data_IF_938971385847
#
_entry.id   IF_938971385847
#
_cell.length_a   1.000
_cell.length_b   1.000
_cell.length_c   1.000
_cell.angle_alpha   90.00
_cell.angle_beta   90.00
_cell.angle_gamma   90.00
#
_symmetry.space_group_name_H-M   'P 1'
#
loop_
_entity.id
_entity.type
_entity.pdbx_description
1 polymer ?
#
# COMPACT_ATOMS: atom_id res chain seq x y z
N UNK A 1 -44.10 -66.60 -31.32
CA UNK A 1 -43.16 -65.27 -32.72
C UNK A 1 -44.11 -64.36 -33.27
N UNK A 2 -44.84 -63.54 -32.27
CA UNK A 2 -43.93 -62.32 -32.05
C UNK A 2 -43.73 -60.63 -32.17
N UNK A 3 -44.59 -59.66 -31.64
CA UNK A 3 -45.12 -58.83 -31.93
C UNK A 3 -45.89 -57.84 -31.43
N UNK A 4 -45.47 -57.33 -30.35
CA UNK A 4 -45.66 -55.92 -29.35
C UNK A 4 -46.82 -55.25 -29.05
N UNK A 5 -46.42 -55.07 -28.03
CA UNK A 5 -48.09 -53.90 -27.19
C UNK A 5 -47.81 -52.94 -28.35
N UNK A 6 -48.68 -52.53 -29.19
CA UNK A 6 -49.39 -51.31 -29.89
C UNK A 6 -49.10 -50.08 -29.43
N UNK A 7 -47.71 -49.29 -29.20
CA UNK A 7 -47.79 -48.31 -29.23
C UNK A 7 -48.38 -47.07 -29.94
N UNK A 8 -49.11 -45.99 -29.59
CA UNK A 8 -49.97 -45.44 -29.72
C UNK A 8 -49.12 -44.52 -30.84
N UNK A 9 -49.93 -43.88 -31.57
CA UNK A 9 -49.29 -42.87 -32.81
C UNK A 9 -48.23 -41.64 -32.01
N UNK A 10 -47.76 -41.16 -32.24
CA UNK A 10 -46.80 -40.10 -31.27
C UNK A 10 -47.89 -38.85 -32.01
N UNK A 11 -47.92 -37.93 -30.62
CA UNK A 11 -48.72 -36.64 -30.55
C UNK A 11 -48.57 -36.01 -32.07
N UNK A 12 -49.39 -34.95 -32.34
CA UNK A 12 -49.43 -34.51 -33.45
C UNK A 12 -48.56 -32.99 -33.21
N UNK A 13 -47.43 -32.68 -33.97
CA UNK A 13 -46.48 -31.71 -33.48
C UNK A 13 -47.30 -30.50 -33.24
N UNK A 14 -47.14 -29.59 -32.12
CA UNK A 14 -47.27 -28.78 -31.77
C UNK A 14 -47.66 -27.65 -32.36
N UNK A 15 -48.84 -26.47 -32.74
CA UNK A 15 -48.97 -25.55 -33.46
C UNK A 15 -47.92 -24.52 -33.13
N UNK A 16 -47.39 -24.21 -34.24
CA UNK A 16 -46.56 -23.45 -34.44
C UNK A 16 -46.86 -22.04 -33.96
N UNK A 17 -48.19 -21.30 -34.27
CA UNK A 17 -48.51 -20.29 -33.48
C UNK A 17 -48.45 -20.18 -32.00
N UNK A 18 -49.31 -21.37 -31.59
CA UNK A 18 -49.80 -21.64 -30.47
C UNK A 18 -48.45 -21.64 -29.25
N UNK A 19 -46.93 -22.14 -30.15
CA UNK A 19 -45.95 -22.18 -29.46
C UNK A 19 -45.18 -20.64 -29.69
N UNK A 20 -45.57 -20.19 -30.62
CA UNK A 20 -44.97 -18.79 -30.79
C UNK A 20 -45.53 -17.77 -29.80
N UNK A 21 -46.61 -17.65 -29.54
CA UNK A 21 -47.68 -16.94 -28.34
C UNK A 21 -47.11 -17.28 -26.74
N UNK A 22 -46.93 -19.01 -27.03
CA UNK A 22 -46.77 -18.88 -25.08
C UNK A 22 -44.91 -18.71 -25.37
N UNK A 23 -44.64 -18.76 -25.39
CA UNK A 23 -42.98 -18.15 -25.66
C UNK A 23 -42.97 -16.59 -25.91
N UNK A 24 -43.86 -15.99 -26.35
CA UNK A 24 -44.25 -14.34 -26.51
C UNK A 24 -44.47 -14.00 -25.05
N UNK A 25 -45.74 -14.65 -24.35
CA UNK A 25 -46.12 -14.39 -22.94
C UNK A 25 -45.07 -14.98 -22.15
N UNK A 26 -44.17 -16.36 -22.28
CA UNK A 26 -42.98 -16.29 -21.31
C UNK A 26 -42.19 -15.09 -20.92
N UNK A 27 -41.76 -15.01 -22.26
CA UNK A 27 -40.60 -13.90 -22.52
C UNK A 27 -41.30 -12.32 -21.40
N UNK A 28 -42.69 -11.89 -21.63
CA UNK A 28 -43.12 -10.95 -20.94
C UNK A 28 -43.18 -10.93 -19.50
N UNK A 29 -43.98 -12.28 -18.68
CA UNK A 29 -43.95 -12.41 -17.76
C UNK A 29 -42.41 -12.22 -17.13
N UNK A 30 -41.51 -13.27 -17.78
CA UNK A 30 -39.84 -13.11 -17.62
C UNK A 30 -39.37 -11.49 -17.12
N UNK A 31 -39.89 -10.41 -18.14
CA UNK A 31 -39.64 -8.83 -18.10
C UNK A 31 -40.56 -8.61 -16.89
N UNK A 32 -41.32 -8.65 -16.43
CA UNK A 32 -41.97 -8.32 -15.57
C UNK A 32 -42.19 -8.79 -14.62
N UNK A 33 -41.08 -9.79 -13.96
CA UNK A 33 -40.75 -9.85 -13.41
C UNK A 33 -39.06 -9.63 -12.87
N UNK A 34 -38.36 -8.95 -13.99
CA UNK A 34 -37.38 -8.35 -13.26
C UNK A 34 -37.16 -6.96 -12.97
N UNK A 35 -38.64 -6.17 -13.84
CA UNK A 35 -39.17 -4.98 -13.10
C UNK A 35 -40.00 -4.96 -11.79
N UNK A 36 -40.55 -5.71 -11.22
CA UNK A 36 -41.37 -5.86 -10.21
C UNK A 36 -40.19 -6.28 -9.26
N UNK A 37 -39.16 -7.14 -9.08
CA UNK A 37 -37.88 -7.44 -7.94
C UNK A 37 -36.53 -6.03 -8.23
N UNK A 38 -36.55 -5.31 -8.84
CA UNK A 38 -36.05 -4.58 -9.48
C UNK A 38 -35.61 -3.17 -8.25
N UNK A 39 -36.78 -2.90 -7.35
CA UNK A 39 -36.81 -1.94 -6.30
C UNK A 39 -36.07 -2.86 -4.94
N UNK A 40 -36.18 -4.11 -4.93
CA UNK A 40 -36.04 -5.20 -3.69
C UNK A 40 -34.63 -5.36 -3.93
N UNK A 41 -33.93 -6.16 -5.08
CA UNK A 41 -32.50 -5.63 -5.60
C UNK A 41 -31.43 -4.51 -5.44
N UNK A 42 -32.43 -3.14 -5.43
CA UNK A 42 -31.51 -1.64 -5.07
C UNK A 42 -31.51 -1.54 -3.84
N UNK A 43 -32.77 -2.31 -2.63
CA UNK A 43 -32.93 -2.21 -1.75
C UNK A 43 -31.93 -3.23 -0.50
N UNK A 44 -31.45 -4.21 -1.46
CA UNK A 44 -30.58 -5.29 -0.93
C UNK A 44 -29.02 -4.82 -1.00
N UNK A 45 -29.27 -4.52 -2.45
CA UNK A 45 -27.73 -3.40 -2.70
C UNK A 45 -27.52 -2.55 -1.90
N UNK A 46 -28.32 -1.75 -1.39
CA UNK A 46 -28.19 -0.70 -0.52
C UNK A 46 -27.45 -0.51 1.00
N UNK A 47 -28.88 -2.13 1.64
CA UNK A 47 -28.51 -2.63 3.05
C UNK A 47 -27.14 -3.46 3.21
N UNK A 48 -26.39 -3.80 1.93
CA UNK A 48 -25.05 -4.50 1.90
C UNK A 48 -24.13 -3.14 1.93
N UNK A 49 -24.33 -2.24 0.91
CA UNK A 49 -23.58 -1.07 1.06
C UNK A 49 -23.26 -0.33 2.35
N UNK A 50 -24.23 -0.10 2.96
CA UNK A 50 -24.58 0.40 4.52
C UNK A 50 -23.72 -0.16 5.44
N UNK A 51 -24.23 -1.83 5.28
CA UNK A 51 -23.79 -2.57 6.07
C UNK A 51 -21.79 -2.84 6.02
N UNK A 52 -21.24 -2.77 5.25
CA UNK A 52 -20.16 -2.98 4.26
C UNK A 52 -19.26 -1.93 4.60
N UNK A 53 -19.93 -0.90 3.99
CA UNK A 53 -18.61 -0.17 3.24
C UNK A 53 -17.82 0.83 4.10
N UNK A 54 -18.39 0.74 5.58
CA UNK A 54 -17.47 1.50 6.93
C UNK A 54 -16.56 0.71 7.08
N UNK A 55 -16.40 -0.57 6.88
CA UNK A 55 -15.65 -2.02 6.95
C UNK A 55 -14.19 -2.02 6.16
N UNK A 56 -14.73 -1.61 4.34
CA UNK A 56 -13.98 -1.53 3.96
C UNK A 56 -13.48 -0.32 4.10
N UNK A 57 -13.53 0.74 3.83
CA UNK A 57 -13.56 2.32 4.33
C UNK A 57 -11.81 2.16 5.35
N UNK A 58 -12.55 1.68 6.21
CA UNK A 58 -11.68 1.27 6.91
C UNK A 58 -10.44 0.47 6.93
N UNK A 59 -10.50 -0.61 6.43
CA UNK A 59 -9.54 -1.41 5.43
C UNK A 59 -8.58 -0.58 4.87
N UNK A 60 -9.31 -0.19 3.51
CA UNK A 60 -8.36 0.89 2.42
C UNK A 60 -7.56 1.77 3.64
N UNK A 61 -8.02 2.66 4.41
CA UNK A 61 -7.21 3.24 5.34
C UNK A 61 -5.83 3.15 6.28
N UNK A 62 -6.68 1.03 6.51
CA UNK A 62 -5.18 0.64 7.22
C UNK A 62 -4.04 0.61 5.98
N UNK A 63 -4.79 0.01 5.42
CA UNK A 63 -3.55 -0.33 3.90
C UNK A 63 -2.86 0.81 3.60
N UNK A 64 -3.47 2.00 3.31
CA UNK A 64 -2.79 3.62 2.49
C UNK A 64 -1.60 3.72 3.96
N UNK A 65 -1.97 3.26 4.95
CA UNK A 65 -1.05 3.69 6.38
C UNK A 65 -0.38 3.17 6.52
N UNK A 66 -0.53 0.90 6.22
CA UNK A 66 0.47 0.56 5.94
C UNK A 66 1.99 0.64 5.25
N UNK A 67 0.92 1.30 3.50
CA UNK A 67 2.03 1.59 2.20
C UNK A 67 2.96 3.02 3.04
N UNK A 68 2.13 4.05 3.49
CA UNK A 68 2.65 5.11 4.22
C UNK A 68 4.52 5.10 4.66
N UNK A 69 3.74 4.04 5.86
CA UNK A 69 5.33 3.66 6.63
C UNK A 69 6.08 2.62 5.83
N UNK A 70 5.28 1.75 5.07
CA UNK A 70 7.02 1.09 4.66
C UNK A 70 7.38 2.53 3.13
N UNK A 71 6.97 3.15 3.07
CA UNK A 71 7.58 4.27 1.87
C UNK A 71 8.68 4.85 3.10
N UNK A 72 8.08 5.33 4.17
CA UNK A 72 8.83 6.39 5.33
C UNK A 72 10.34 5.51 5.51
N UNK A 73 10.19 4.22 5.91
CA UNK A 73 11.08 3.25 6.29
C UNK A 73 11.74 2.96 5.07
N UNK A 74 11.47 2.50 3.99
CA UNK A 74 12.54 2.40 2.78
C UNK A 74 13.24 3.64 2.95
N UNK A 75 12.88 4.87 2.45
CA UNK A 75 13.89 6.01 2.43
C UNK A 75 14.83 5.99 3.58
N UNK A 76 14.42 6.25 4.90
CA UNK A 76 15.48 5.72 5.77
C UNK A 76 16.32 5.20 6.08
N UNK A 77 16.25 3.83 5.33
CA UNK A 77 17.46 2.71 5.40
C UNK A 77 18.18 3.21 3.85
N UNK A 78 17.63 3.67 3.15
CA UNK A 78 18.47 4.32 1.53
C UNK A 78 19.48 5.35 2.69
N UNK A 79 18.92 6.15 3.27
CA UNK A 79 19.31 7.42 3.81
C UNK A 79 20.66 6.39 4.97
N UNK A 80 20.63 5.86 5.51
CA UNK A 80 21.06 4.90 6.45
C UNK A 80 22.71 4.49 5.84
N UNK A 81 22.32 3.83 4.71
CA UNK A 81 23.05 2.85 3.49
C UNK A 81 23.82 3.66 2.40
N UNK A 82 23.25 4.62 1.62
CA UNK A 82 23.96 5.34 0.62
C UNK A 82 24.25 6.76 2.29
N UNK A 83 23.80 7.37 2.82
CA UNK A 83 24.43 8.88 3.25
C UNK A 83 25.87 9.09 3.49
N UNK A 84 26.19 8.40 3.57
CA UNK A 84 27.84 8.59 4.53
C UNK A 84 28.81 8.57 3.17
N UNK A 85 28.26 7.65 2.15
CA UNK A 85 28.82 7.81 0.66
C UNK A 85 28.50 9.20 0.08
N UNK A 86 27.50 9.78 -0.03
CA UNK A 86 26.95 10.60 -0.43
C UNK A 86 27.79 11.99 -0.03
N UNK A 87 27.95 11.64 1.17
CA UNK A 87 28.69 12.94 2.23
C UNK A 87 29.81 13.12 2.06
N UNK A 88 30.81 12.09 1.36
CA UNK A 88 32.10 12.06 1.36
C UNK A 88 32.53 12.06 0.08
N UNK A 89 31.35 11.75 -0.77
CA UNK A 89 31.38 12.18 -2.44
C UNK A 89 31.66 13.31 -2.65
N UNK A 90 30.26 14.66 -1.34
CA UNK A 90 30.52 15.76 -1.63
C UNK A 90 31.70 16.55 -1.22
N UNK A 91 32.38 15.70 -0.15
CA UNK A 91 33.35 16.16 0.30
C UNK A 91 34.71 16.28 -0.75
N UNK A 92 34.79 15.22 -1.30
CA UNK A 92 35.60 14.70 -2.50
C UNK A 92 35.47 15.32 -3.58
N UNK A 93 34.43 16.12 -4.11
CA UNK A 93 33.83 16.90 -5.56
C UNK A 93 34.39 18.93 -4.73
N UNK A 94 33.94 18.72 -3.82
CA UNK A 94 34.48 20.11 -3.42
C UNK A 94 36.09 20.48 -3.04
N UNK A 95 36.67 18.94 -2.85
CA UNK A 95 38.39 19.14 -3.11
C UNK A 95 38.77 19.07 -4.61
N UNK A 96 38.14 18.34 -5.12
CA UNK A 96 38.37 18.23 -6.61
C UNK A 96 38.00 19.25 -7.65
N UNK A 97 36.89 20.06 -7.09
CA UNK A 97 36.48 21.59 -7.53
C UNK A 97 37.81 22.78 -7.64
N UNK A 98 37.70 22.71 -6.19
CA UNK A 98 38.70 23.58 -5.39
C UNK A 98 39.29 23.27 -4.25
N UNK A 99 40.86 23.06 -4.67
CA UNK A 99 41.14 22.24 -3.66
C UNK A 99 41.96 23.74 -2.62
N UNK A 100 42.37 24.67 -2.56
CA UNK A 100 42.66 26.11 -2.57
C UNK A 100 41.84 26.14 -1.07
N UNK A 101 40.20 26.49 -1.55
CA UNK A 101 39.50 26.74 -0.59
C UNK A 101 38.82 25.44 0.17
N UNK A 102 38.85 24.71 -0.51
CA UNK A 102 38.86 23.45 0.77
C UNK A 102 39.73 23.56 1.80
N UNK A 103 41.20 23.80 1.65
CA UNK A 103 41.83 23.84 2.49
C UNK A 103 41.68 24.73 3.61
N UNK A 104 41.49 26.58 2.51
CA UNK A 104 41.47 27.32 3.48
C UNK A 104 40.05 27.12 4.40
N UNK A 105 39.04 26.60 3.92
CA UNK A 105 37.68 26.60 5.20
C UNK A 105 38.40 25.49 5.83
N UNK A 106 38.82 24.50 5.96
CA UNK A 106 39.70 23.89 6.99
C UNK A 106 40.02 24.42 8.18
N UNK A 107 40.93 25.08 7.48
CA UNK A 107 42.75 25.76 8.14
C UNK A 107 41.71 27.02 9.28
N UNK A 108 40.49 27.72 8.31
CA UNK A 108 40.31 28.70 9.01
C UNK A 108 38.86 28.17 10.28
N UNK A 109 38.48 26.99 10.27
CA UNK A 109 37.40 25.82 11.44
C UNK A 109 38.31 25.58 12.14
N UNK A 110 40.18 25.03 11.95
CA UNK A 110 40.99 24.76 13.13
C UNK A 110 40.98 26.27 13.69
N UNK A 111 41.43 27.03 13.44
CA UNK A 111 41.98 28.43 14.09
C UNK A 111 41.07 28.78 14.82
N UNK A 112 39.51 28.71 14.69
CA UNK A 112 38.34 28.80 15.24
C UNK A 112 38.15 27.98 16.48
N UNK A 113 38.63 26.72 16.02
CA UNK A 113 38.56 26.01 17.27
C UNK A 113 39.94 26.08 17.85
N UNK A 114 40.63 26.61 17.66
CA UNK A 114 41.72 26.46 18.68
C UNK A 114 41.76 27.82 19.82
N UNK A 115 41.30 29.13 19.00
CA UNK A 115 40.99 29.91 19.79
C UNK A 115 39.45 30.44 20.41
N UNK A 116 38.92 29.28 20.70
CA UNK A 116 37.66 28.88 21.28
C UNK A 116 38.15 28.13 22.63
N UNK A 117 38.76 26.83 22.16
CA UNK A 117 40.00 25.89 23.44
C UNK A 117 40.78 26.96 24.38
N UNK A 118 41.27 28.11 23.39
CA UNK A 118 42.16 29.30 24.32
C UNK A 118 41.33 30.60 25.06
N UNK A 119 40.35 30.47 24.91
CA UNK A 119 39.26 31.66 25.70
C UNK A 119 38.75 30.86 26.71
N UNK A 120 38.06 29.39 26.64
CA UNK A 120 37.17 28.77 27.58
C UNK A 120 37.50 27.35 28.43
N UNK A 121 39.36 27.68 27.76
CA UNK A 121 39.57 26.08 28.07
C UNK A 121 39.23 24.93 28.11
N UNK A 122 38.20 24.80 26.77
CA UNK A 122 37.79 23.53 26.36
C UNK A 122 37.34 23.48 24.82
N UNK A 123 37.65 22.65 24.30
CA UNK A 123 37.01 22.49 22.90
C UNK A 123 35.89 22.24 23.09
N UNK A 124 35.91 23.20 21.33
CA UNK A 124 33.89 23.25 21.44
C UNK A 124 33.64 21.90 21.45
N UNK A 125 34.62 21.10 20.68
CA UNK A 125 34.10 20.00 20.50
C UNK A 125 33.60 18.95 22.07
N UNK A 126 33.93 19.27 22.80
CA UNK A 126 33.51 18.88 23.85
C UNK A 126 32.51 18.97 24.25
N UNK A 127 31.56 20.17 23.89
CA UNK A 127 30.15 20.03 24.24
C UNK A 127 29.29 18.93 23.25
N UNK A 128 29.56 18.14 22.53
CA UNK A 128 28.94 17.16 21.91
C UNK A 128 29.70 15.99 22.89
N UNK A 129 28.70 15.03 23.22
CA UNK A 129 28.55 13.68 23.79
C UNK A 129 29.53 12.82 22.91
N UNK A 130 31.22 12.40 23.38
CA UNK A 130 31.82 11.80 22.81
C UNK A 130 31.12 10.37 22.19
N UNK A 131 30.19 9.99 22.34
CA UNK A 131 29.44 8.94 21.92
C UNK A 131 28.77 9.43 20.51
N UNK A 132 28.45 10.64 19.99
CA UNK A 132 28.03 11.58 19.21
C UNK A 132 28.87 11.69 18.04
N UNK A 133 29.67 12.47 18.78
CA UNK A 133 31.46 12.63 17.63
C UNK A 133 31.92 11.54 17.35
N UNK A 134 31.98 10.90 18.34
CA UNK A 134 32.64 9.29 17.86
C UNK A 134 32.19 7.99 17.93
N UNK A 135 31.50 7.80 17.85
CA UNK A 135 30.57 6.32 17.62
C UNK A 135 31.10 5.99 16.42
N UNK A 136 31.27 4.62 16.31
CA UNK A 136 31.35 3.90 14.75
C UNK A 136 29.77 4.53 14.38
N UNK A 137 29.74 4.78 12.93
CA UNK A 137 28.62 5.00 12.04
C UNK A 137 28.08 3.99 11.49
N UNK A 138 28.25 2.43 12.05
CA UNK A 138 28.06 1.44 11.48
C UNK A 138 26.73 0.84 12.63
N UNK A 139 25.83 1.51 12.49
CA UNK A 139 24.18 1.55 13.02
C UNK A 139 24.19 -0.25 12.26
N UNK A 140 23.90 -1.07 12.48
CA UNK A 140 23.62 -2.65 12.30
C UNK A 140 22.55 -2.06 11.06
N UNK A 141 22.90 -3.42 10.01
CA UNK A 141 21.35 -3.21 9.28
C UNK A 141 20.50 -3.24 10.02
N UNK A 142 19.41 -2.64 10.07
CA UNK A 142 18.19 -3.33 10.71
C UNK A 142 17.07 -3.63 9.35
N UNK A 143 16.79 -4.47 9.46
CA UNK A 143 15.86 -5.28 8.18
C UNK A 143 14.48 -4.74 8.59
N UNK A 144 14.23 -3.51 7.92
CA UNK A 144 12.77 -2.89 8.12
C UNK A 144 11.55 -3.81 7.59
N UNK A 145 11.94 -4.29 6.46
CA UNK A 145 11.32 -5.33 5.64
C UNK A 145 10.30 -6.30 6.80
N UNK A 146 11.25 -6.65 7.69
CA UNK A 146 10.90 -7.88 8.82
C UNK A 146 9.78 -7.53 9.55
N UNK A 147 9.44 -6.20 9.53
CA UNK A 147 8.59 -5.31 10.80
C UNK A 147 7.38 -4.58 10.64
N UNK A 148 7.00 -4.55 9.13
CA UNK A 148 5.64 -4.03 8.74
C UNK A 148 4.64 -5.31 9.07
N UNK A 149 3.85 -5.32 10.69
CA UNK A 149 3.17 -6.30 11.24
C UNK A 149 2.14 -6.55 10.10
N UNK A 150 1.65 -7.78 10.29
CA UNK A 150 0.72 -8.09 9.24
C UNK A 150 -0.80 -7.98 9.82
N UNK A 151 -1.41 -7.08 10.72
CA UNK A 151 -2.15 -7.06 11.56
C UNK A 151 -3.16 -6.12 10.81
N UNK A 152 -3.60 -6.59 9.94
CA UNK A 152 -4.78 -6.04 9.65
C UNK A 152 -5.92 -6.38 10.76
N UNK A 153 -6.56 -5.62 10.98
CA UNK A 153 -7.39 -6.42 12.35
C UNK A 153 -8.61 -6.91 11.56
N UNK A 154 -8.85 -7.85 12.39
CA UNK A 154 -10.15 -8.95 11.38
C UNK A 154 -11.54 -8.97 12.00
N UNK A 155 -11.77 -7.94 11.94
CA UNK A 155 -13.17 -7.47 12.48
C UNK A 155 -14.10 -8.59 12.57
N UNK A 156 -15.06 -8.57 13.88
CA UNK A 156 -15.58 -10.10 13.58
C UNK A 156 -16.76 -9.77 12.57
N UNK A 157 -16.92 -10.82 12.01
CA UNK A 157 -18.08 -11.11 11.02
C UNK A 157 -19.08 -11.27 11.55
N UNK A 158 -20.02 -10.59 12.30
CA UNK A 158 -21.53 -10.53 13.17
C UNK A 158 -22.32 -10.65 11.86
N UNK A 159 -23.23 -11.78 11.51
CA UNK A 159 -24.02 -12.29 10.93
C UNK A 159 -25.70 -12.07 11.22
#
# INVERSE_FOLDING_TARGET
>A
MGGGPSIPAPPPPPDPNAVAQANAEAYKKNVETYIQKAPEMAALENKLRIQYMPQQRSLERQLSALDQQAAALSSLQLERQYGPQRTLEGLRRSYEYSPQAYALNRGLGQQMTQQFARLYGTSPYGAVEPNVAFAPRAMPPQDIYGTIGTSISNPPLQG
#
